data_IF_318808745031
#
_entry.id   IF_318808745031
#
_cell.length_a   1.000
_cell.length_b   1.000
_cell.length_c   1.000
_cell.angle_alpha   90.00
_cell.angle_beta   90.00
_cell.angle_gamma   90.00
#
_symmetry.space_group_name_H-M   'P 1'
#
loop_
_entity.id
_entity.type
_entity.pdbx_description
1 polymer ?
#
# COMPACT_ATOMS: atom_id res chain seq x y z
N UNK A 1 10.37 8.89 -5.33
CA UNK A 1 8.95 7.72 -5.73
C UNK A 1 8.84 7.53 -7.13
N UNK A 2 8.82 8.13 -7.77
CA UNK A 2 8.32 7.76 -8.85
C UNK A 2 8.65 6.50 -9.81
N UNK A 3 10.08 6.28 -9.69
CA UNK A 3 10.40 5.01 -10.15
C UNK A 3 10.58 3.80 -9.76
N UNK A 4 10.16 4.20 -8.00
CA UNK A 4 10.32 2.80 -7.17
C UNK A 4 8.46 2.74 -7.09
N UNK A 5 8.07 3.73 -7.41
CA UNK A 5 6.29 3.22 -7.79
C UNK A 5 6.22 2.14 -8.80
N UNK A 6 6.70 2.86 -10.25
CA UNK A 6 5.95 2.59 -11.14
C UNK A 6 7.18 0.46 -11.47
N UNK A 7 8.50 0.53 -10.47
CA UNK A 7 8.45 -0.80 -10.37
C UNK A 7 7.31 -1.96 -9.49
N UNK A 8 6.96 -0.94 -8.30
CA UNK A 8 5.69 -1.85 -7.71
C UNK A 8 4.70 -2.19 -8.42
N UNK A 9 4.21 -1.37 -9.49
CA UNK A 9 2.78 -1.49 -10.56
C UNK A 9 3.81 -2.57 -10.94
N UNK A 10 4.86 -2.66 -12.30
CA UNK A 10 5.03 -3.10 -12.98
C UNK A 10 5.15 -4.71 -12.91
N UNK A 11 5.77 -5.01 -11.51
CA UNK A 11 6.51 -6.18 -11.32
C UNK A 11 5.60 -6.75 -10.25
N UNK A 12 4.50 -5.84 -9.23
CA UNK A 12 3.70 -7.15 -8.94
C UNK A 12 2.72 -7.09 -9.89
N UNK A 13 2.39 -6.55 -10.97
CA UNK A 13 1.37 -7.34 -11.92
C UNK A 13 1.98 -8.04 -12.77
N UNK A 14 3.50 -8.48 -12.75
CA UNK A 14 3.74 -9.51 -13.20
C UNK A 14 5.58 -9.37 -13.38
N UNK A 15 5.61 -10.29 -11.97
CA UNK A 15 7.00 -10.73 -12.34
C UNK A 15 8.14 -11.04 -13.03
N UNK A 16 7.49 -11.48 -13.95
CA UNK A 16 8.23 -11.91 -15.40
C UNK A 16 9.08 -10.55 -16.32
N UNK A 17 8.55 -9.09 -15.46
CA UNK A 17 8.83 -8.03 -16.27
C UNK A 17 10.57 -7.95 -15.61
N UNK A 18 11.08 -8.33 -14.42
CA UNK A 18 11.89 -8.44 -13.61
C UNK A 18 13.47 -7.94 -14.45
N UNK A 19 13.35 -8.77 -15.34
CA UNK A 19 14.68 -9.34 -16.54
C UNK A 19 14.88 -7.96 -17.31
N UNK A 20 13.72 -7.14 -17.26
CA UNK A 20 13.34 -6.34 -18.60
C UNK A 20 13.29 -4.73 -17.82
N UNK A 21 13.32 -4.59 -16.49
CA UNK A 21 12.44 -3.68 -16.27
C UNK A 21 13.29 -2.31 -16.30
N UNK A 22 14.18 -1.98 -16.93
CA UNK A 22 15.50 -1.09 -17.26
C UNK A 22 14.94 -0.79 -18.17
N UNK A 23 14.07 -1.42 -19.24
CA UNK A 23 13.79 -0.92 -20.88
C UNK A 23 12.31 -0.71 -20.49
N UNK A 24 11.21 -1.18 -19.73
CA UNK A 24 10.14 -0.69 -19.32
C UNK A 24 9.66 0.69 -18.92
N UNK A 25 10.70 0.82 -17.61
CA UNK A 25 11.21 1.93 -17.15
C UNK A 25 12.20 3.84 -17.78
N UNK A 26 12.14 3.00 -18.59
CA UNK A 26 13.56 3.85 -19.25
C UNK A 26 14.59 4.75 -18.17
N UNK A 27 14.70 3.87 -17.09
CA UNK A 27 16.18 3.93 -16.00
C UNK A 27 17.04 2.99 -16.08
N UNK A 28 18.38 3.51 -16.26
CA UNK A 28 19.64 2.70 -16.10
C UNK A 28 19.80 1.99 -15.08
N UNK A 29 19.64 1.00 -14.59
CA UNK A 29 19.75 0.29 -13.05
C UNK A 29 21.26 -0.32 -13.22
N UNK A 30 21.92 -0.50 -12.42
CA UNK A 30 23.73 -1.43 -12.25
C UNK A 30 22.82 -2.41 -11.85
N UNK A 31 23.72 -3.67 -12.25
CA UNK A 31 23.88 -4.79 -11.47
C UNK A 31 23.57 -5.21 -10.53
N UNK A 32 22.54 -5.54 -9.89
CA UNK A 32 22.16 -6.12 -7.95
C UNK A 32 21.12 -5.26 -7.73
N UNK A 33 21.19 -4.18 -8.80
CA UNK A 33 19.62 -2.83 -7.99
C UNK A 33 18.49 -3.74 -8.34
N UNK A 34 18.32 -4.21 -10.01
CA UNK A 34 17.19 -4.70 -10.34
C UNK A 34 16.63 -5.90 -9.44
N UNK A 35 17.63 -6.68 -9.30
CA UNK A 35 17.75 -8.14 -8.58
C UNK A 35 17.04 -7.64 -6.60
N UNK A 36 17.27 -6.46 -6.56
CA UNK A 36 17.04 -5.97 -4.86
C UNK A 36 15.52 -5.00 -5.14
N UNK A 37 15.17 -4.77 -6.38
CA UNK A 37 14.11 -4.43 -6.12
C UNK A 37 12.62 -5.30 -6.92
N UNK A 38 12.90 -5.88 -7.52
CA UNK A 38 12.18 -7.32 -7.75
C UNK A 38 11.97 -7.91 -6.63
N UNK A 39 13.24 -8.21 -5.81
CA UNK A 39 12.80 -8.98 -4.42
C UNK A 39 12.14 -8.28 -3.69
N UNK A 40 12.04 -7.08 -3.26
CA UNK A 40 11.40 -6.02 -2.42
C UNK A 40 9.98 -6.38 -2.91
N UNK A 41 9.79 -5.67 -4.31
CA UNK A 41 8.35 -6.83 -4.86
C UNK A 41 7.96 -7.56 -4.61
N UNK A 42 8.84 -8.78 -4.48
CA UNK A 42 7.63 -9.97 -4.34
C UNK A 42 7.66 -10.03 -2.83
N UNK A 43 8.31 -9.59 -2.15
CA UNK A 43 8.04 -9.81 -0.53
C UNK A 43 7.10 -8.65 -0.06
N UNK A 44 6.50 -7.89 -0.84
CA UNK A 44 5.13 -6.94 -0.68
C UNK A 44 4.10 -7.68 -1.25
N UNK A 45 4.27 -8.93 -2.41
CA UNK A 45 3.28 -8.97 -3.11
C UNK A 45 3.12 -10.40 -1.99
N UNK A 46 3.99 -11.06 -1.71
CA UNK A 46 3.58 -12.13 -0.53
C UNK A 46 3.32 -11.85 0.56
N UNK A 47 3.59 -10.89 1.24
CA UNK A 47 2.50 -9.84 2.27
C UNK A 47 0.98 -9.43 2.35
N UNK A 48 0.88 -8.98 0.78
CA UNK A 48 -0.34 -8.93 0.21
C UNK A 48 -1.23 -10.11 0.16
N UNK A 49 -0.93 -11.26 -0.42
CA UNK A 49 -1.29 -12.66 -0.57
C UNK A 49 -1.87 -13.44 1.08
N UNK A 50 -0.79 -12.93 1.73
CA UNK A 50 -1.11 -13.19 3.52
C UNK A 50 -1.89 -12.60 3.98
N UNK A 51 -2.36 -11.17 3.99
CA UNK A 51 -2.43 -10.74 4.86
C UNK A 51 -4.07 -10.33 4.37
N UNK A 52 -4.44 -10.46 2.96
CA UNK A 52 -5.36 -9.77 2.23
C UNK A 52 -6.16 -10.79 1.29
N UNK A 53 -6.75 -11.90 1.80
CA UNK A 53 -7.56 -12.66 0.31
C UNK A 53 -8.29 -11.90 -0.27
N UNK A 54 -7.20 -11.16 -1.37
CA UNK A 54 -7.89 -10.45 -2.01
C UNK A 54 -8.80 -11.26 -3.48
N UNK A 55 -9.52 -10.83 -3.58
CA UNK A 55 -10.52 -10.82 -4.78
C UNK A 55 -10.27 -10.38 -6.28
N UNK A 56 -9.20 -9.35 -6.26
CA UNK A 56 -9.12 -8.41 -7.13
C UNK A 56 -7.76 -7.24 -6.44
N UNK A 57 -7.03 -7.41 -7.40
CA UNK A 57 -6.02 -6.42 -6.91
C UNK A 57 -5.79 -4.92 -8.25
N UNK A 58 -6.27 -3.82 -8.13
CA UNK A 58 -5.70 -2.65 -8.87
C UNK A 58 -4.82 -1.83 -8.65
N UNK A 59 -3.84 -1.46 -9.52
CA UNK A 59 -2.61 -1.34 -9.44
C UNK A 59 -2.64 0.53 -10.88
N UNK A 60 -2.81 1.78 -9.71
CA UNK A 60 -2.16 2.87 -10.18
C UNK A 60 -3.91 3.06 -11.16
N UNK A 61 -4.88 2.99 -9.68
CA UNK A 61 -5.90 3.34 -9.92
C UNK A 61 -6.53 4.81 -9.61
N UNK A 62 -6.77 4.74 -11.31
CA UNK A 62 -7.91 6.66 -11.23
C UNK A 62 -8.55 7.20 -10.43
N UNK A 63 -8.44 7.98 -9.65
CA UNK A 63 -9.90 8.08 -9.18
C UNK A 63 -10.30 9.29 -8.86
N UNK A 64 -11.50 10.18 -9.61
CA UNK A 64 -12.08 10.99 -10.05
C UNK A 64 -13.75 11.35 -9.29
N UNK A 65 -13.88 12.40 -8.79
CA UNK A 65 -14.57 12.95 -7.98
C UNK A 65 -15.62 13.93 -7.58
N UNK A 66 -16.03 14.35 -7.00
CA UNK A 66 -16.19 15.56 -5.99
C UNK A 66 -16.27 14.91 -4.62
N UNK A 67 -15.89 15.97 -3.81
CA UNK A 67 -15.70 16.42 -2.90
C UNK A 67 -17.36 16.75 -2.07
N UNK A 68 -17.23 16.64 -0.67
CA UNK A 68 -18.52 17.09 0.13
C UNK A 68 -18.77 18.86 -0.23
N UNK A 69 -17.65 19.37 -0.30
CA UNK A 69 -17.67 20.84 -1.10
C UNK A 69 -18.00 21.36 -2.17
N UNK A 70 -17.92 19.93 -2.99
CA UNK A 70 -18.04 20.34 -4.64
C UNK A 70 -16.98 20.33 -5.19
N UNK A 71 -15.90 20.68 -4.76
CA UNK A 71 -14.33 20.47 -5.55
C UNK A 71 -14.21 18.83 -6.16
N UNK A 72 -13.20 19.12 -6.62
CA UNK A 72 -13.37 17.97 -8.15
C UNK A 72 -11.72 17.19 -7.12
N UNK A 73 -11.61 16.30 -6.81
CA UNK A 73 -10.78 15.26 -5.96
C UNK A 73 -10.45 14.59 -7.43
N UNK A 74 -8.90 14.66 -7.82
CA UNK A 74 -8.51 13.81 -8.81
C UNK A 74 -6.79 13.15 -8.39
N UNK A 75 -6.77 11.80 -8.38
CA UNK A 75 -5.81 11.59 -8.03
C UNK A 75 -5.55 10.03 -8.44
N UNK A 76 -4.17 9.27 -8.48
CA UNK A 76 -4.21 8.00 -8.56
C UNK A 76 -3.87 7.19 -6.87
N UNK A 77 -4.27 6.13 -7.11
CA UNK A 77 -4.33 5.15 -5.90
C UNK A 77 -3.10 3.88 -6.36
N UNK A 78 -2.19 3.98 -5.48
CA UNK A 78 -1.28 3.38 -5.97
C UNK A 78 -1.68 1.76 -6.07
N UNK A 79 -2.52 1.75 -5.28
CA UNK A 79 -2.96 0.10 -4.84
C UNK A 79 -4.56 -0.05 -4.69
N UNK A 80 -5.76 -0.36 -5.02
CA UNK A 80 -6.67 -0.98 -4.30
C UNK A 80 -6.69 -2.74 -4.33
N UNK A 81 -6.59 -3.03 -2.76
CA UNK A 81 -7.36 -4.41 -3.27
C UNK A 81 -8.79 -4.70 -2.88
N UNK A 82 -9.71 -5.50 -3.57
CA UNK A 82 -10.87 -5.76 -3.16
C UNK A 82 -11.05 -7.35 -2.68
N UNK A 83 -11.65 -7.60 -1.31
CA UNK A 83 -12.11 -8.64 -0.51
C UNK A 83 -13.30 -8.94 -0.78
N UNK A 84 -13.55 -10.21 -0.58
CA UNK A 84 -15.06 -10.25 -0.02
C UNK A 84 -15.90 -9.42 1.10
N UNK A 85 -15.17 -8.55 1.95
CA UNK A 85 -15.65 -7.73 2.84
C UNK A 85 -15.94 -6.15 2.21
N UNK A 86 -14.79 -6.21 1.29
CA UNK A 86 -14.64 -4.62 1.20
C UNK A 86 -13.24 -4.23 0.61
N UNK A 87 -12.99 -2.82 0.70
CA UNK A 87 -11.50 -2.31 0.01
C UNK A 87 -10.26 -2.06 0.76
N UNK A 88 -9.53 -2.09 0.38
CA UNK A 88 -7.99 -1.41 1.19
C UNK A 88 -7.39 -0.83 0.02
N UNK A 89 -7.01 0.26 0.39
CA UNK A 89 -6.94 1.27 -0.62
C UNK A 89 -5.06 1.34 0.72
N UNK A 90 -4.13 1.19 -0.34
CA UNK A 90 -2.91 0.99 0.17
C UNK A 90 -1.42 2.09 -1.05
N UNK A 91 -0.88 2.83 -0.08
CA UNK A 91 -0.07 3.71 -1.21
C UNK A 91 1.32 3.54 -1.11
N UNK A 92 2.35 3.99 -1.74
CA UNK A 92 3.97 3.29 -1.72
C UNK A 92 4.15 4.67 -1.35
N UNK A 93 5.11 4.63 -0.57
CA UNK A 93 6.43 6.31 -0.09
C UNK A 93 7.57 5.21 -0.06
N UNK A 94 8.38 6.24 -0.91
CA UNK A 94 9.60 6.49 -0.52
C UNK A 94 10.56 7.20 0.20
N UNK A 95 10.25 7.74 0.80
CA UNK A 95 10.70 8.57 1.88
C UNK A 95 11.40 7.47 3.08
N UNK A 96 12.37 8.39 3.16
CA UNK A 96 13.43 7.97 4.19
C UNK A 96 12.73 8.86 5.35
N UNK A 97 12.08 7.70 6.39
CA UNK A 97 11.39 7.97 7.35
C UNK A 97 11.73 7.04 9.04
N UNK A 98 12.04 7.87 9.86
CA UNK A 98 12.39 7.21 11.15
C UNK A 98 11.72 6.12 11.70
N UNK A 99 10.31 6.88 12.08
CA UNK A 99 8.59 6.22 12.28
C UNK A 99 8.10 6.23 11.49
N UNK A 100 7.82 5.28 10.93
CA UNK A 100 6.41 4.61 9.92
C UNK A 100 5.23 5.25 10.59
N UNK A 101 4.75 4.81 12.08
CA UNK A 101 3.17 4.86 11.96
C UNK A 101 2.84 6.50 12.60
N UNK A 102 4.25 7.23 12.95
CA UNK A 102 4.00 9.23 13.37
C UNK A 102 4.52 9.82 12.01
N UNK A 103 4.90 9.11 10.97
CA UNK A 103 4.66 9.44 9.84
C UNK A 103 3.38 9.30 8.56
N UNK A 104 2.64 7.96 8.35
CA UNK A 104 1.48 8.14 8.13
C UNK A 104 0.27 9.14 8.23
N UNK A 105 0.45 9.85 9.14
CA UNK A 105 -0.58 10.95 9.78
C UNK A 105 -0.42 12.29 8.62
N UNK A 106 0.95 12.51 8.16
CA UNK A 106 1.23 13.51 7.32
C UNK A 106 0.75 12.94 5.51
N UNK A 107 -0.08 11.82 6.08
CA UNK A 107 -0.58 11.07 4.31
C UNK A 107 -1.81 10.85 4.26
N UNK A 108 -2.34 10.36 5.58
CA UNK A 108 -3.90 10.41 6.51
C UNK A 108 -4.71 11.00 5.61
N UNK A 109 -5.16 12.51 5.45
CA UNK A 109 -6.17 13.07 5.02
C UNK A 109 -6.14 12.82 3.47
N UNK A 110 -4.92 12.51 2.66
CA UNK A 110 -5.08 12.43 1.09
C UNK A 110 -5.79 10.73 1.19
N UNK A 111 -5.38 9.89 1.98
CA UNK A 111 -5.63 8.55 1.77
C UNK A 111 -7.41 8.53 2.88
N UNK A 112 -7.52 9.23 3.43
CA UNK A 112 -9.42 9.16 3.97
C UNK A 112 -10.13 10.14 2.56
N UNK A 113 -9.28 11.00 1.47
CA UNK A 113 -9.97 11.61 0.58
C UNK A 113 -10.30 10.69 -0.38
N UNK A 114 -9.44 9.57 -0.68
CA UNK A 114 -9.63 8.56 -1.58
C UNK A 114 -10.77 7.23 -1.19
N UNK A 115 -10.71 7.42 0.10
CA UNK A 115 -11.46 6.43 0.86
C UNK A 115 -12.38 7.02 0.75
N UNK A 116 -13.21 8.43 1.27
CA UNK A 116 -14.56 8.87 1.02
C UNK A 116 -15.31 8.69 -0.22
N UNK A 117 -14.23 9.02 -1.40
CA UNK A 117 -14.56 9.04 -2.47
C UNK A 117 -14.94 7.61 -3.28
N UNK A 118 -14.22 6.66 -2.56
CA UNK A 118 -14.88 5.38 -2.98
C UNK A 118 -16.42 4.80 -2.12
N UNK A 119 -16.53 5.52 -1.26
CA UNK A 119 -17.21 5.89 -0.23
C UNK A 119 -18.55 5.86 -0.83
N UNK A 120 -18.44 7.37 -1.40
CA UNK A 120 -19.87 7.88 -2.38
C UNK A 120 -19.67 7.50 -3.60
N UNK A 121 -19.12 6.24 -4.38
CA UNK A 121 -19.55 5.36 -5.25
C UNK A 121 -20.21 4.69 -4.85
N UNK A 122 -20.47 3.84 -3.28
CA UNK A 122 -21.03 3.01 -2.96
C UNK A 122 -20.22 1.31 -2.58
N UNK A 123 -18.89 2.01 -2.24
CA UNK A 123 -18.12 0.87 -1.84
C UNK A 123 -18.11 1.19 -0.49
N UNK A 124 -17.74 -0.11 0.17
CA UNK A 124 -17.31 -0.26 1.35
C UNK A 124 -15.72 -0.64 1.54
N UNK A 125 -15.42 0.75 2.70
CA UNK A 125 -13.28 0.50 2.47
C UNK A 125 -13.27 0.19 3.74
N UNK A 126 -12.45 -0.94 4.07
CA UNK A 126 -11.98 -1.54 5.07
C UNK A 126 -10.75 -0.53 6.07
N UNK A 127 -10.30 -0.03 5.12
CA UNK A 127 -8.68 0.78 5.51
C UNK A 127 -8.00 1.26 4.69
N UNK A 128 -7.12 2.14 4.89
CA UNK A 128 -5.70 2.71 4.31
C UNK A 128 -4.96 2.38 4.72
N UNK A 129 -3.55 2.36 3.72
CA UNK A 129 -2.51 1.99 4.60
C UNK A 129 -0.71 2.45 3.40
N UNK A 130 0.10 2.49 3.96
CA UNK A 130 1.55 2.67 3.40
C UNK A 130 2.27 1.96 3.50
N UNK A 131 3.51 1.42 2.67
CA UNK A 131 4.07 0.70 1.92
C UNK A 131 5.42 1.76 1.93
N UNK A 132 5.80 1.54 3.00
CA UNK A 132 7.03 2.30 3.21
C UNK A 132 8.34 1.45 2.31
N UNK A 133 8.44 1.62 0.97
CA UNK A 133 9.21 0.63 0.12
C UNK A 133 10.65 0.80 0.77
N UNK A 134 11.34 2.13 1.27
CA UNK A 134 12.67 1.67 1.48
C UNK A 134 13.02 0.89 2.90
N UNK A 135 12.12 1.24 3.63
CA UNK A 135 12.35 0.14 5.22
C UNK A 135 11.58 -1.03 4.90
N UNK A 136 10.68 -1.71 3.59
CA UNK A 136 10.24 -3.03 3.70
C UNK A 136 9.31 -2.84 4.95
N UNK A 137 8.42 -2.06 5.04
CA UNK A 137 6.93 -1.74 6.42
C UNK A 137 6.03 -1.29 5.90
N UNK A 138 4.95 -2.11 6.01
CA UNK A 138 3.70 -1.64 6.05
C UNK A 138 2.99 -0.98 7.02
N UNK A 139 2.55 0.15 7.00
CA UNK A 139 1.53 0.56 8.10
C UNK A 139 0.14 0.52 7.89
N UNK A 140 -0.84 -0.30 8.24
CA UNK A 140 -2.21 -0.46 8.51
C UNK A 140 -3.06 0.03 9.27
N UNK A 141 -4.23 1.16 9.27
CA UNK A 141 -5.52 1.84 9.71
C UNK A 141 -6.94 1.60 9.19
N UNK A 142 -7.32 0.60 10.09
CA UNK A 142 -8.53 0.36 9.59
C UNK A 142 -9.79 1.60 9.73
N UNK A 143 -10.32 1.76 8.66
CA UNK A 143 -11.90 2.52 8.11
C UNK A 143 -12.86 2.37 9.90
N UNK A 144 -13.40 3.15 10.58
CA UNK A 144 -14.24 2.79 11.51
C UNK A 144 -13.46 2.55 12.78
N UNK A 145 -12.88 3.04 13.46
CA UNK A 145 -12.22 2.75 14.82
C UNK A 145 -13.03 3.71 15.30
N UNK A 146 -13.73 3.25 15.85
CA UNK A 146 -14.22 4.26 17.69
C UNK A 146 -12.54 3.63 18.19
N UNK A 147 -11.94 4.31 18.77
CA UNK A 147 -10.77 4.39 19.73
C UNK A 147 -10.84 3.02 20.87
N UNK A 148 -10.61 2.10 20.11
CA UNK A 148 -10.11 0.32 21.20
C UNK A 148 -9.24 1.51 21.83
N UNK A 149 -9.63 1.14 23.33
CA UNK A 149 -8.62 1.86 24.42
C UNK A 149 -7.60 0.67 24.48
N UNK A 150 -5.94 1.11 24.48
CA UNK A 150 -4.90 0.31 24.70
C UNK A 150 -5.17 -1.03 25.19
N UNK A 151 -4.96 -1.39 23.93
CA UNK A 151 -4.26 -3.15 24.06
C UNK A 151 -3.01 -2.87 24.62
N UNK A 152 -2.39 -2.23 25.61
CA UNK A 152 -1.11 -2.95 26.32
C UNK A 152 -1.64 -3.69 26.72
N UNK A 153 -0.98 -4.89 26.10
CA UNK A 153 0.10 -6.30 26.54
C UNK A 153 0.20 -7.08 25.65
N UNK A 154 1.66 -6.73 24.86
CA UNK A 154 1.83 -7.72 24.61
C UNK A 154 3.18 -8.25 25.11
N UNK A 155 3.12 -8.76 26.25
CA UNK A 155 3.80 -9.81 27.30
C UNK A 155 4.30 -11.36 26.22
N UNK A 156 5.40 -10.98 25.65
CA UNK A 156 6.32 -12.08 25.77
C UNK A 156 6.05 -13.26 26.79
N UNK A 157 5.97 -14.21 26.20
CA UNK A 157 6.15 -15.67 27.30
C UNK A 157 6.30 -16.63 25.91
N UNK A 158 7.80 -17.02 25.54
CA UNK A 158 8.36 -18.16 24.78
C UNK A 158 8.49 -18.89 25.85
N UNK A 159 8.18 -20.05 26.57
CA UNK A 159 8.65 -21.39 26.79
C UNK A 159 7.35 -22.41 26.34
N UNK A 160 7.69 -23.53 26.20
CA UNK A 160 8.93 -24.54 25.41
C UNK A 160 8.13 -26.02 26.00
N UNK A 161 9.16 -26.64 25.31
CA UNK A 161 9.55 -28.13 25.02
C UNK A 161 9.00 -28.82 26.36
N UNK A 162 8.01 -30.07 25.79
CA UNK A 162 8.21 -31.48 26.33
C UNK A 162 6.61 -32.09 25.34
#
# INVERSE_FOLDING_TARGET
GTFLHRCFEILGANPDHAANISGITGVELSDGTSANIAASVNSFEQWVAEHFSATAVHRELPLLGLDDNGSVVSGTADLVLETDSGLWILDHKSDQIEDPEAAFDGYRPQLECYAKLLQSMGHTVLGVGINWIRRGTIVLHRSGGLPEESSRNSKIIQKGIK
#
